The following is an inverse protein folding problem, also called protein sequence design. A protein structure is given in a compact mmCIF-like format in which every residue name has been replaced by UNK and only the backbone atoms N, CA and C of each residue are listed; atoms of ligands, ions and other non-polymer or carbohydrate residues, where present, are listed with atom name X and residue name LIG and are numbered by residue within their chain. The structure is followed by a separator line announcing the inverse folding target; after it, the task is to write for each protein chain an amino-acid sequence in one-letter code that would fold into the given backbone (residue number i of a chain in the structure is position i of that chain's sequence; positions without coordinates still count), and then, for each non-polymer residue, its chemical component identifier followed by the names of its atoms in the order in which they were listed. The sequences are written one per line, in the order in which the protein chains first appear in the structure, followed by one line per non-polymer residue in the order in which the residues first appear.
data_IF_373704462562
#
_entry.id   IF_373704462562
#
_cell.length_a   1.000
_cell.length_b   1.000
_cell.length_c   1.000
_cell.angle_alpha   90.00
_cell.angle_beta   90.00
_cell.angle_gamma   90.00
#
_symmetry.space_group_name_H-M   'P 1'
#
loop_
_entity.id
_entity.type
_entity.pdbx_description
1 polymer ?
#
# COMPACT_ATOMS: atom_id res chain seq x y z
N UNK A 1 -1.56 -8.87 -17.43
CA UNK A 1 -0.66 -8.87 -16.12
C UNK A 1 -1.22 -9.66 -14.89
N UNK A 2 0.02 -10.02 -14.54
CA UNK A 2 -0.20 -11.13 -13.22
C UNK A 2 -1.01 -10.11 -12.25
N UNK A 3 -2.26 -10.44 -11.23
CA UNK A 3 -2.70 -9.88 -10.44
C UNK A 3 -2.05 -10.08 -9.11
N UNK A 4 -1.67 -8.80 -8.22
CA UNK A 4 -0.93 -8.49 -7.47
C UNK A 4 -1.46 -9.41 -6.22
N UNK A 5 -1.15 -10.40 -5.70
CA UNK A 5 -1.43 -11.25 -4.58
C UNK A 5 -0.87 -10.67 -3.09
N UNK A 6 0.09 -9.63 -3.04
CA UNK A 6 0.93 -9.47 -1.83
C UNK A 6 2.31 -9.46 -1.69
N UNK A 7 2.79 -10.01 -2.91
CA UNK A 7 4.22 -10.18 -3.09
C UNK A 7 4.91 -9.05 -3.50
N UNK A 8 6.19 -8.63 -3.57
CA UNK A 8 6.91 -7.77 -4.14
C UNK A 8 6.03 -6.24 -4.57
N UNK A 9 5.69 -5.71 -3.41
CA UNK A 9 4.68 -4.51 -3.60
C UNK A 9 5.78 -3.61 -4.65
N UNK A 10 6.55 -3.03 -3.55
CA UNK A 10 7.38 -2.06 -4.57
C UNK A 10 7.30 -1.94 -5.71
N UNK A 11 7.60 -3.45 -6.42
CA UNK A 11 7.45 -3.73 -8.01
C UNK A 11 6.48 -3.40 -8.81
N UNK A 12 5.48 -3.87 -8.05
CA UNK A 12 3.74 -3.94 -8.31
C UNK A 12 3.32 -2.03 -8.45
N UNK A 13 3.90 -1.55 -7.46
CA UNK A 13 4.01 0.06 -7.30
C UNK A 13 4.50 0.48 -8.61
N UNK A 14 5.26 0.63 -8.82
CA UNK A 14 6.40 0.70 -9.90
C UNK A 14 5.31 0.83 -11.29
N UNK A 15 4.97 -0.83 -11.66
CA UNK A 15 4.60 -0.94 -12.68
C UNK A 15 2.70 -0.43 -12.93
N UNK A 16 2.19 -0.45 -11.49
CA UNK A 16 1.52 0.58 -11.82
C UNK A 16 1.70 2.06 -11.59
N UNK A 17 2.40 2.44 -11.82
CA UNK A 17 2.93 3.98 -11.93
C UNK A 17 2.80 4.40 -13.38
N UNK A 18 3.48 3.50 -13.68
CA UNK A 18 4.22 3.71 -15.00
C UNK A 18 3.02 3.57 -16.02
N UNK A 19 2.19 2.41 -15.52
CA UNK A 19 1.25 2.11 -16.51
C UNK A 19 0.07 3.10 -16.18
N UNK A 20 0.01 4.04 -15.69
CA UNK A 20 -1.10 5.05 -15.35
C UNK A 20 -0.30 6.43 -15.64
N UNK A 21 0.83 6.43 -15.78
CA UNK A 21 1.53 7.44 -16.47
C UNK A 21 1.37 7.02 -17.73
N UNK A 22 1.46 5.92 -18.75
CA UNK A 22 1.07 5.60 -20.36
C UNK A 22 -0.43 6.14 -20.38
N UNK A 23 -1.15 6.13 -19.79
CA UNK A 23 -2.70 6.40 -19.93
C UNK A 23 -2.98 7.75 -19.63
N UNK A 24 -2.02 8.69 -19.63
CA UNK A 24 -2.11 10.26 -19.10
C UNK A 24 -3.48 10.30 -17.91
N UNK A 25 -3.38 9.25 -16.74
CA UNK A 25 -4.00 9.34 -15.39
C UNK A 25 -3.14 9.36 -14.56
N UNK A 26 -2.25 10.03 -14.83
CA UNK A 26 -1.12 10.06 -13.38
C UNK A 26 -0.66 11.68 -13.10
N UNK A 27 -1.70 12.55 -13.66
CA UNK A 27 -2.28 14.03 -13.03
C UNK A 27 -2.49 13.81 -11.26
N UNK A 28 -2.20 14.66 -10.82
CA UNK A 28 -1.91 14.57 -8.85
C UNK A 28 -2.79 13.20 -8.91
N UNK A 29 -3.30 12.37 -8.00
CA UNK A 29 -3.88 11.23 -8.07
C UNK A 29 -5.43 11.28 -7.24
N UNK A 30 -5.55 12.60 -6.80
CA UNK A 30 -6.96 13.35 -6.54
C UNK A 30 -7.57 13.64 -7.49
N UNK A 31 -6.95 13.53 -8.87
CA UNK A 31 -8.06 14.50 -9.55
C UNK A 31 -8.98 13.38 -10.85
N UNK A 32 -8.66 12.00 -10.63
CA UNK A 32 -8.72 11.25 -12.02
C UNK A 32 -8.90 9.90 -10.65
N UNK A 33 -9.56 10.19 -9.05
CA UNK A 33 -9.90 9.24 -8.71
C UNK A 33 -10.61 8.22 -9.01
N UNK A 34 -12.05 7.84 -10.02
CA UNK A 34 -12.54 6.98 -10.47
C UNK A 34 -11.98 5.53 -11.18
N UNK A 35 -11.36 6.71 -12.24
CA UNK A 35 -10.35 5.98 -13.06
C UNK A 35 -8.64 5.08 -12.42
N UNK A 36 -8.38 5.99 -11.76
CA UNK A 36 -7.72 5.06 -11.38
C UNK A 36 -8.09 4.16 -10.74
N UNK A 37 -8.96 4.04 -9.66
CA UNK A 37 -9.85 3.02 -8.42
C UNK A 37 -9.64 2.16 -8.82
N UNK A 38 -10.09 2.20 -10.30
CA UNK A 38 -10.66 0.63 -11.05
C UNK A 38 -9.35 0.03 -11.69
N UNK A 39 -8.50 1.02 -12.17
CA UNK A 39 -7.22 0.19 -12.78
C UNK A 39 -6.57 -0.52 -11.64
N UNK A 40 -6.55 0.26 -10.69
CA UNK A 40 -5.92 -0.34 -9.31
C UNK A 40 -6.50 -1.62 -9.07
N UNK A 41 -7.50 -1.69 -8.84
CA UNK A 41 -8.54 -2.59 -8.43
C UNK A 41 -8.71 -4.34 -9.17
N UNK A 42 -8.35 -3.74 -10.38
CA UNK A 42 -8.17 -4.49 -11.52
C UNK A 42 -7.01 -5.63 -11.47
N UNK A 43 -6.25 -4.62 -10.99
CA UNK A 43 -4.28 -5.37 -11.04
C UNK A 43 -4.57 -6.13 -9.63
N UNK A 44 -5.05 -6.01 -8.88
CA UNK A 44 -4.76 -6.98 -7.74
C UNK A 44 -5.89 -8.23 -7.52
N UNK A 45 -5.53 -8.96 -6.29
CA UNK A 45 -6.04 -10.26 -6.85
C UNK A 45 -7.23 -10.72 -5.71
N UNK A 46 -7.76 -11.26 -5.53
CA UNK A 46 -9.31 -11.46 -5.46
C UNK A 46 -8.92 -11.00 -3.44
N UNK A 47 -8.48 -11.92 -2.66
CA UNK A 47 -8.06 -11.78 -1.29
C UNK A 47 -7.55 -10.17 -1.12
N UNK A 48 -7.07 -9.66 -2.00
CA UNK A 48 -6.55 -8.26 -1.81
C UNK A 48 -7.50 -7.29 -1.54
N UNK A 49 -7.85 -7.47 -2.91
CA UNK A 49 -9.12 -6.66 -3.10
C UNK A 49 -10.24 -6.56 -2.26
N UNK A 50 -10.64 -7.67 -1.50
CA UNK A 50 -11.40 -7.20 -0.15
C UNK A 50 -11.16 -6.41 0.97
N UNK A 51 -9.90 -6.73 1.32
CA UNK A 51 -9.36 -5.67 2.56
C UNK A 51 -9.52 -3.99 2.09
N UNK A 52 -9.26 -3.67 0.96
CA UNK A 52 -9.32 -2.43 0.27
C UNK A 52 -10.74 -2.14 -0.17
N UNK A 53 -11.81 -3.03 -0.04
CA UNK A 53 -12.95 -2.86 -0.56
C UNK A 53 -13.73 -1.62 -0.11
N UNK A 54 -12.97 -1.19 1.54
CA UNK A 54 -13.52 0.09 2.16
C UNK A 54 -12.96 1.28 1.83
N UNK A 55 -12.23 1.00 0.80
CA UNK A 55 -11.14 2.44 0.24
C UNK A 55 -12.75 2.99 -0.40
N UNK A 56 -12.59 4.04 -1.05
CA UNK A 56 -13.38 4.82 -1.66
C UNK A 56 -11.97 5.84 -2.57
N UNK A 57 -11.60 5.97 -1.87
CA UNK A 57 -10.58 7.31 -2.69
C UNK A 57 -9.14 6.25 -3.02
N UNK A 58 -8.41 6.97 -4.06
CA UNK A 58 -7.26 6.25 -4.50
C UNK A 58 -6.28 6.42 -3.64
N UNK A 59 -6.51 7.52 -3.02
CA UNK A 59 -5.23 7.95 -1.83
C UNK A 59 -5.56 6.50 -0.38
N UNK A 60 -6.43 6.63 -0.16
CA UNK A 60 -7.01 5.55 0.94
C UNK A 60 -6.20 4.27 0.60
N UNK A 61 -6.83 4.01 -0.52
CA UNK A 61 -6.65 2.67 -1.31
C UNK A 61 -5.17 2.42 -1.60
N UNK A 62 -4.67 3.33 -1.72
CA UNK A 62 -2.51 3.40 -1.98
C UNK A 62 -2.06 3.02 -0.53
N UNK A 63 -2.73 3.89 0.19
CA UNK A 63 -2.02 4.13 1.60
C UNK A 63 -2.26 2.97 2.56
N UNK A 64 -3.64 2.33 2.36
CA UNK A 64 -3.95 1.06 2.96
C UNK A 64 -3.16 -0.37 2.69
N UNK A 65 -2.55 0.00 1.43
CA UNK A 65 -1.96 -1.00 0.57
C UNK A 65 -0.61 -1.21 1.19
N UNK A 66 -0.10 0.52 1.58
CA UNK A 66 1.41 0.57 1.79
C UNK A 66 1.76 0.14 3.55
N UNK A 67 0.32 0.24 4.23
CA UNK A 67 0.10 -0.18 5.24
C UNK A 67 0.02 -1.63 5.59
N UNK A 68 -0.35 -2.38 5.15
CA UNK A 68 -0.32 -3.56 4.95
C UNK A 68 0.61 -4.69 4.04
N UNK A 69 1.55 -4.02 3.06
CA UNK A 69 2.78 -4.87 2.39
C UNK A 69 3.80 -3.59 2.21
N UNK A 70 3.99 -2.70 2.71
CA UNK A 70 5.51 -1.85 2.80
C UNK A 70 5.62 -1.73 4.55
N UNK A 71 4.74 -1.96 4.99
CA UNK A 71 5.29 -1.79 6.66
C UNK A 71 4.67 -3.14 6.89
N UNK A 72 6.26 -3.63 7.93
CA UNK A 72 6.35 -4.66 8.68
C UNK A 72 5.91 -5.28 9.87
N UNK A 73 4.78 -4.14 10.48
CA UNK A 73 4.17 -3.89 11.51
C UNK A 73 4.08 -2.46 12.18
N UNK A 74 2.65 -2.32 12.17
CA UNK A 74 2.47 -1.03 13.36
C UNK A 74 1.29 -2.41 13.94
N UNK A 75 2.51 -3.23 14.90
CA UNK A 75 2.04 -3.90 15.60
C UNK A 75 2.87 -4.23 16.63
N UNK A 76 3.59 -2.92 17.11
CA UNK A 76 3.31 -3.01 18.77
C UNK A 76 2.67 -2.39 19.34
N UNK A 77 1.79 -1.67 19.65
CA UNK A 77 1.51 -0.95 21.06
C UNK A 77 1.22 -2.10 22.24
N UNK A 78 2.53 -2.73 22.37
CA UNK A 78 2.21 -3.59 23.92
C UNK A 78 3.75 -4.23 24.55
N UNK A 79 5.03 -3.76 23.56
CA UNK A 79 6.06 -4.08 24.12
C UNK A 79 7.59 -4.05 23.29
N UNK A 80 8.30 -2.80 24.26
CA UNK A 80 9.47 -2.68 23.52
C UNK A 80 9.66 -1.56 25.07
N UNK A 81 9.17 -1.14 26.12
CA UNK A 81 9.78 -0.33 26.85
C UNK A 81 10.51 -1.53 28.40
N UNK A 82 11.40 -2.36 27.60
CA UNK A 82 12.06 -2.66 28.64
C UNK A 82 13.62 -2.98 27.97
N UNK A 83 14.47 -2.05 27.67
CA UNK A 83 15.79 -2.23 26.81
C UNK A 83 16.36 -1.07 27.15
N UNK A 84 15.72 0.14 28.21
CA UNK A 84 16.52 1.41 28.77
C UNK A 84 16.91 1.11 29.83
N UNK A 85 16.81 -0.46 30.65
CA UNK A 85 17.76 -0.87 31.66
C UNK A 85 18.62 -1.82 31.28
N UNK A 86 19.70 -1.60 31.70
CA UNK A 86 20.86 -2.20 31.30
C UNK A 86 21.97 -1.61 30.24
N UNK A 87 22.63 -0.55 30.48
CA UNK A 87 24.14 -0.21 30.07
C UNK A 87 24.37 1.35 30.62
N UNK A 88 25.54 1.83 31.42
CA UNK A 88 25.99 1.05 32.40
C UNK A 88 26.42 2.50 33.44
N UNK A 89 27.14 2.14 34.80
CA UNK A 89 28.19 1.48 34.42
C UNK A 89 29.01 2.45 34.51
N UNK A 90 29.35 3.17 35.66
CA UNK A 90 30.79 4.45 35.21
C UNK A 90 30.20 5.48 36.88
#
# INVERSE_FOLDING_TARGET
MEKFDGSYFAFWKTHIEDYLYQKDLYRPLLVLDRKALGVIRLSLSKSVTHNILKEKTTVGLMQALKEMYEQPSITNKGHMESLQRYHGGG
#
